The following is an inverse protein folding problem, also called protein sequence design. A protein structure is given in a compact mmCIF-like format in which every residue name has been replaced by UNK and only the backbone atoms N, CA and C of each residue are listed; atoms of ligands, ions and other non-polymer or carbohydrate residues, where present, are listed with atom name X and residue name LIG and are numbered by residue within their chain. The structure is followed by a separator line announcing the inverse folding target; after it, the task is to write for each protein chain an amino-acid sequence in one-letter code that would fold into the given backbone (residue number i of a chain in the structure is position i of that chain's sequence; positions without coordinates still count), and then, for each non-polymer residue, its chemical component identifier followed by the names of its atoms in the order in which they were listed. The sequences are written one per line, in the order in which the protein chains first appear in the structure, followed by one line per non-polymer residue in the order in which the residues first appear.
data_IF_684414039594
#
_entry.id   IF_684414039594
#
_cell.length_a   1.000
_cell.length_b   1.000
_cell.length_c   1.000
_cell.angle_alpha   90.00
_cell.angle_beta   90.00
_cell.angle_gamma   90.00
#
_symmetry.space_group_name_H-M   'P 1'
#
loop_
_entity.id
_entity.type
_entity.pdbx_description
1 polymer ?
#
# COMPACT_ATOMS: atom_id res chain seq x y z
N UNK A 1 -14.67 -10.79 1.58
CA UNK A 1 -13.64 -10.91 0.87
C UNK A 1 -14.28 -9.41 -0.05
N UNK A 2 -13.29 -8.64 0.49
CA UNK A 2 -13.53 -7.08 0.50
C UNK A 2 -12.01 -6.07 0.69
N UNK A 3 -11.76 -5.72 -0.32
CA UNK A 3 -11.05 -5.04 -0.60
C UNK A 3 -11.31 -3.49 -0.05
N UNK A 4 -10.64 -2.75 1.22
CA UNK A 4 -11.29 -1.69 1.49
C UNK A 4 -10.28 -0.44 0.96
N UNK A 5 -8.84 -1.08 0.43
CA UNK A 5 -8.19 0.53 0.69
C UNK A 5 -7.02 0.10 -0.10
N UNK A 6 -6.00 0.80 -1.05
CA UNK A 6 -4.68 0.36 -0.87
C UNK A 6 -3.85 1.85 -0.93
N UNK A 7 -2.64 1.58 -0.39
CA UNK A 7 -1.92 3.08 -0.20
C UNK A 7 -0.74 2.67 -0.80
N UNK A 8 0.01 3.09 -1.44
CA UNK A 8 1.83 3.48 -1.85
C UNK A 8 1.77 4.40 -1.14
N UNK A 9 3.32 4.06 -0.07
CA UNK A 9 4.03 4.65 0.74
C UNK A 9 5.92 4.60 0.00
N UNK A 10 6.24 5.74 -0.35
CA UNK A 10 7.33 6.17 -0.69
C UNK A 10 8.70 5.13 -0.12
N UNK A 11 9.97 5.91 -0.44
CA UNK A 11 11.58 4.95 0.31
C UNK A 11 11.27 6.13 1.39
N UNK A 12 11.06 6.81 1.73
CA UNK A 12 11.10 8.02 2.31
C UNK A 12 9.81 7.95 3.79
N UNK A 13 8.90 7.60 3.66
CA UNK A 13 8.10 7.01 4.55
C UNK A 13 7.12 8.08 3.99
N UNK A 14 6.96 8.89 3.23
CA UNK A 14 5.88 9.57 2.30
C UNK A 14 4.50 8.76 1.76
N UNK A 15 3.32 9.36 2.24
CA UNK A 15 2.40 9.04 1.44
C UNK A 15 2.12 9.04 0.09
N UNK A 16 2.46 8.40 -1.00
CA UNK A 16 2.58 8.91 -2.61
C UNK A 16 1.00 8.92 -3.66
N UNK A 17 0.14 7.62 -2.54
CA UNK A 17 -0.81 6.88 -3.35
C UNK A 17 -2.17 6.77 -2.19
N UNK A 18 -3.07 7.08 -2.76
CA UNK A 18 -4.20 6.19 -1.35
C UNK A 18 -5.74 6.52 -2.15
N UNK A 19 -6.33 5.01 -2.25
CA UNK A 19 -7.61 5.04 -2.80
C UNK A 19 -8.47 3.57 -2.00
N UNK A 20 -9.28 4.43 -1.44
CA UNK A 20 -10.68 3.63 -0.88
C UNK A 20 -11.54 2.94 -2.12
N UNK A 21 -11.77 1.64 -1.77
CA UNK A 21 -12.52 0.64 -2.32
C UNK A 21 -14.12 0.44 -2.19
N UNK A 22 -14.13 0.56 -0.82
CA UNK A 22 -15.64 0.32 -0.69
C UNK A 22 -15.95 1.40 0.94
N UNK A 23 -17.45 1.06 1.54
CA UNK A 23 -17.82 2.11 2.22
C UNK A 23 -17.66 1.69 3.92
N UNK A 24 -16.67 0.72 4.24
CA UNK A 24 -16.61 -0.09 5.40
C UNK A 24 -15.44 0.17 6.15
N UNK A 25 -14.67 1.46 5.72
CA UNK A 25 -14.01 2.01 6.11
C UNK A 25 -14.17 3.86 6.66
N UNK A 26 -14.16 4.29 7.82
CA UNK A 26 -14.09 5.52 8.03
C UNK A 26 -13.45 6.31 7.16
N UNK A 27 -14.42 7.49 6.63
CA UNK A 27 -13.93 8.55 6.09
C UNK A 27 -12.86 9.40 6.68
N UNK A 28 -11.36 9.20 6.71
CA UNK A 28 -10.19 9.92 6.99
C UNK A 28 -9.88 10.85 6.13
N UNK A 29 -9.00 11.98 7.11
CA UNK A 29 -8.84 13.66 6.58
C UNK A 29 -7.47 12.85 5.57
N UNK A 30 -6.85 13.75 4.65
CA UNK A 30 -6.19 13.78 3.77
C UNK A 30 -4.40 13.66 4.69
N UNK A 31 -4.24 14.54 6.05
CA UNK A 31 -3.77 14.41 7.12
C UNK A 31 -3.06 13.60 8.00
N UNK A 32 -4.34 12.60 8.22
CA UNK A 32 -4.57 11.26 9.43
C UNK A 32 -4.10 10.27 8.27
N UNK A 33 -4.52 10.26 7.01
CA UNK A 33 -3.39 9.44 6.11
C UNK A 33 -2.02 9.66 6.04
N UNK A 34 -1.50 10.85 6.07
CA UNK A 34 -0.32 11.28 6.20
C UNK A 34 0.44 10.63 7.22
N UNK A 35 -0.22 10.96 8.27
CA UNK A 35 0.48 10.39 9.38
C UNK A 35 -0.10 8.99 9.79
N UNK A 36 -0.99 8.13 9.31
CA UNK A 36 -1.00 6.55 9.37
C UNK A 36 0.27 5.92 8.42
N UNK A 37 0.84 6.79 7.71
CA UNK A 37 1.37 6.34 6.48
C UNK A 37 2.73 6.20 7.32
N UNK A 38 3.01 7.14 7.76
CA UNK A 38 4.21 7.58 8.27
C UNK A 38 4.59 6.41 9.35
N UNK A 39 3.66 6.64 10.57
CA UNK A 39 3.46 5.67 11.71
C UNK A 39 3.77 4.10 11.37
N UNK A 40 3.01 3.68 10.02
CA UNK A 40 3.36 2.52 9.68
C UNK A 40 4.91 2.58 9.04
N UNK A 41 5.48 3.04 8.07
CA UNK A 41 7.09 3.51 7.66
C UNK A 41 7.25 3.16 9.18
N UNK A 42 7.26 3.68 10.26
CA UNK A 42 8.14 3.55 11.62
C UNK A 42 7.57 2.15 12.12
N UNK A 43 6.55 1.91 12.11
CA UNK A 43 6.54 0.39 12.42
C UNK A 43 7.26 -0.84 12.27
N UNK A 44 7.62 -0.52 10.62
CA UNK A 44 7.98 -1.56 9.56
C UNK A 44 9.52 -1.13 9.87
N UNK A 45 9.82 -0.58 9.85
CA UNK A 45 11.21 -0.06 9.95
C UNK A 45 11.61 -0.60 11.70
N UNK A 46 10.80 -0.20 12.95
CA UNK A 46 11.53 -1.18 13.99
C UNK A 46 11.29 -2.47 13.92
N UNK A 47 10.34 -3.33 13.29
CA UNK A 47 9.85 -4.85 13.42
C UNK A 47 11.07 -5.29 12.37
N UNK A 48 12.00 -4.33 11.51
CA UNK A 48 12.73 -5.29 10.80
C UNK A 48 14.19 -5.43 11.89
N UNK A 49 13.88 -4.54 12.81
CA UNK A 49 15.31 -4.85 14.03
C UNK A 49 14.73 -5.49 15.05
N UNK A 50 13.39 -5.93 15.29
CA UNK A 50 12.90 -6.63 16.77
C UNK A 50 12.79 -8.45 16.28
N UNK A 51 13.35 -8.58 15.34
CA UNK A 51 13.67 -10.02 15.20
C UNK A 51 14.57 -11.20 15.82
N UNK A 52 13.81 -11.53 16.32
CA UNK A 52 14.71 -12.86 17.38
C UNK A 52 16.02 -13.83 16.61
N UNK A 53 15.51 -14.31 15.44
CA UNK A 53 15.97 -15.05 14.40
C UNK A 53 17.04 -14.46 13.82
N UNK A 54 17.34 -12.87 13.87
CA UNK A 54 18.35 -12.56 12.80
C UNK A 54 18.01 -11.39 11.86
N UNK A 55 17.75 -10.93 10.62
CA UNK A 55 17.79 -10.15 9.97
C UNK A 55 16.29 -10.37 9.43
N UNK A 56 15.62 -9.34 9.39
CA UNK A 56 13.93 -9.12 9.15
C UNK A 56 13.80 -8.46 8.13
N UNK A 57 12.85 -8.66 7.16
CA UNK A 57 12.01 -7.72 6.09
C UNK A 57 11.34 -6.86 6.49
N UNK A 58 11.24 -6.52 7.86
CA UNK A 58 10.09 -5.69 8.63
C UNK A 58 8.32 -6.57 9.15
N UNK A 59 7.48 -5.43 9.08
CA UNK A 59 6.35 -5.92 9.16
C UNK A 59 5.57 -6.37 7.89
N UNK A 60 5.08 -7.72 7.39
CA UNK A 60 4.58 -8.03 6.41
C UNK A 60 2.97 -8.13 6.47
N UNK A 61 2.40 -8.25 7.72
CA UNK A 61 0.89 -8.23 7.75
C UNK A 61 0.91 -7.60 8.76
N UNK A 62 0.00 -7.03 9.15
CA UNK A 62 -1.01 -6.17 10.53
C UNK A 62 -2.37 -6.92 10.82
N UNK A 63 -2.96 -8.12 11.37
CA UNK A 63 -4.41 -8.49 11.32
C UNK A 63 -4.77 -7.52 12.86
N UNK A 64 -6.26 -6.99 12.77
CA UNK A 64 -6.94 -6.54 13.61
C UNK A 64 -8.05 -7.18 14.02
N UNK A 65 -8.84 -7.28 14.56
CA UNK A 65 -10.54 -7.93 14.47
C UNK A 65 -11.41 -7.80 13.33
N UNK A 66 -11.14 -6.98 12.74
CA UNK A 66 -12.30 -7.10 11.80
C UNK A 66 -11.58 -7.04 10.13
N UNK A 67 -10.39 -6.10 10.42
CA UNK A 67 -9.10 -6.00 8.79
C UNK A 67 -7.90 -6.66 9.20
N UNK A 68 -7.31 -6.84 8.05
CA UNK A 68 -6.13 -6.67 7.47
C UNK A 68 -5.27 -5.98 6.94
N UNK A 69 -4.04 -5.57 7.10
CA UNK A 69 -3.04 -5.04 6.61
C UNK A 69 -2.01 -5.96 5.63
N UNK A 70 -1.98 -5.83 4.43
CA UNK A 70 -0.54 -6.72 3.71
C UNK A 70 0.57 -5.59 3.36
N UNK A 71 1.69 -5.67 3.49
CA UNK A 71 2.30 -4.59 3.33
C UNK A 71 3.25 -5.99 2.51
N UNK A 72 3.83 -5.40 1.23
CA UNK A 72 4.58 -5.34 -0.04
C UNK A 72 5.54 -4.34 -0.08
N UNK A 73 7.12 -4.97 0.75
CA UNK A 73 7.78 -3.95 0.46
C UNK A 73 9.30 -4.02 -1.06
N UNK A 74 8.85 -3.29 -1.84
CA UNK A 74 9.69 -3.63 -3.25
C UNK A 74 11.39 -3.84 -2.50
N UNK A 75 12.11 -4.10 -3.64
CA UNK A 75 13.63 -3.87 -3.67
C UNK A 75 14.10 -2.54 -3.44
N UNK A 76 12.89 -1.67 -4.56
CA UNK A 76 13.09 -0.12 -4.73
C UNK A 76 13.21 0.97 -3.20
N UNK A 77 12.31 -0.08 -2.03
CA UNK A 77 12.48 0.57 -1.43
C UNK A 77 10.88 1.15 -0.58
N UNK A 78 10.27 1.23 -1.95
CA UNK A 78 8.64 1.43 -2.24
C UNK A 78 8.06 0.65 -1.48
N UNK A 79 6.63 0.62 -0.35
CA UNK A 79 5.71 -0.14 0.59
C UNK A 79 4.46 -0.18 -0.36
N UNK A 80 4.00 -1.08 -0.45
CA UNK A 80 2.64 -0.97 -1.20
C UNK A 80 1.80 -2.11 -0.01
N UNK A 81 0.72 -1.11 0.21
CA UNK A 81 -0.32 -1.47 1.41
C UNK A 81 -1.57 -1.84 1.05
N UNK A 82 -2.00 -2.84 1.27
CA UNK A 82 -3.73 -3.60 1.11
C UNK A 82 -4.21 -3.37 1.96
N UNK A 83 -5.41 -2.95 2.46
CA UNK A 83 -6.67 -3.38 3.24
C UNK A 83 -7.69 -4.12 3.12
N UNK A 84 -7.60 -5.56 3.76
CA UNK A 84 -8.77 -6.15 3.10
C UNK A 84 -9.32 -6.64 4.37
N UNK A 85 -10.47 -7.52 4.27
CA UNK A 85 -11.30 -8.42 5.05
C UNK A 85 -10.27 -9.32 5.39
N UNK A 86 -10.63 -10.05 7.17
CA UNK A 86 -9.49 -10.90 7.64
C UNK A 86 -9.71 -12.33 6.82
N UNK A 87 -10.50 -12.38 5.98
CA UNK A 87 -10.73 -14.12 5.19
C UNK A 87 -10.04 -13.69 3.93
N UNK A 88 -9.62 -12.43 3.10
CA UNK A 88 -8.89 -12.78 1.80
C UNK A 88 -7.77 -13.45 1.61
N UNK A 89 -7.61 -14.36 0.97
CA UNK A 89 -6.64 -15.14 1.00
C UNK A 89 -5.31 -14.58 -0.44
N UNK A 90 -6.09 -13.62 -1.02
CA UNK A 90 -5.05 -13.18 -2.59
C UNK A 90 -4.31 -11.86 -2.37
N UNK A 91 -4.30 -11.43 -1.29
CA UNK A 91 -3.52 -9.87 -1.18
C UNK A 91 -2.58 -9.79 -2.06
N UNK A 92 -1.58 -11.04 -1.54
CA UNK A 92 -0.30 -10.07 -2.30
C UNK A 92 0.08 -10.58 -3.52
N UNK A 93 -0.82 -11.57 -4.18
CA UNK A 93 -0.81 -11.66 -6.00
C UNK A 93 -1.24 -10.35 -6.30
N UNK A 94 -2.46 -9.72 -5.78
CA UNK A 94 -3.19 -8.43 -5.55
C UNK A 94 -1.70 -6.88 -5.82
N UNK A 95 -1.00 -7.60 -4.51
CA UNK A 95 -0.37 -6.27 -4.70
C UNK A 95 0.46 -6.45 -5.80
N UNK A 96 1.32 -7.75 -6.25
CA UNK A 96 2.62 -7.54 -7.08
C UNK A 96 1.62 -7.18 -8.34
N UNK A 97 0.44 -7.36 -8.52
CA UNK A 97 0.03 -6.89 -9.86
C UNK A 97 -0.26 -5.42 -10.06
N UNK A 98 -0.34 -5.16 -8.94
CA UNK A 98 -0.61 -3.39 -8.49
C UNK A 98 1.00 -2.96 -8.87
N UNK A 99 2.03 -3.64 -8.12
CA UNK A 99 3.34 -2.91 -8.31
C UNK A 99 3.53 -2.88 -9.73
N UNK A 100 3.34 -4.04 -10.64
CA UNK A 100 3.70 -4.17 -12.34
C UNK A 100 2.92 -2.82 -12.79
N UNK A 101 1.45 -2.62 -12.44
CA UNK A 101 0.26 -1.42 -13.23
C UNK A 101 1.63 -0.23 -12.87
N UNK A 102 1.85 -0.14 -11.06
CA UNK A 102 3.14 1.00 -11.07
C UNK A 102 4.56 1.54 -11.42
N UNK A 103 5.20 0.16 -11.70
CA UNK A 103 5.82 0.74 -13.09
C UNK A 103 5.88 0.75 -14.53
N UNK A 104 4.56 0.32 -14.69
CA UNK A 104 4.49 0.34 -16.64
C UNK A 104 3.77 2.29 -16.64
N UNK A 105 2.29 2.56 -15.58
CA UNK A 105 2.09 3.52 -15.39
C UNK A 105 2.36 4.70 -14.93
N UNK A 106 3.47 4.69 -14.01
CA UNK A 106 3.82 5.78 -13.27
C UNK A 106 5.50 5.85 -13.63
N UNK A 107 6.16 4.89 -13.37
CA UNK A 107 7.97 4.94 -13.89
C UNK A 107 8.17 5.20 -14.96
N UNK A 108 7.40 4.60 -16.27
CA UNK A 108 7.61 5.02 -17.20
C UNK A 108 6.99 6.25 -18.09
N UNK A 109 6.12 6.94 -17.18
CA UNK A 109 5.59 8.28 -17.15
C UNK A 109 6.85 9.39 -17.40
N UNK A 110 7.55 10.10 -18.28
CA UNK A 110 8.36 11.16 -18.54
C UNK A 110 8.45 11.95 -17.24
N UNK A 111 6.76 12.61 -17.11
CA UNK A 111 7.13 13.59 -16.49
C UNK A 111 6.73 13.59 -15.21
N UNK A 112 6.28 12.72 -14.43
CA UNK A 112 6.65 11.73 -13.60
C UNK A 112 7.68 12.06 -12.16
N UNK A 113 7.75 12.87 -11.38
CA UNK A 113 8.37 13.00 -10.65
C UNK A 113 8.73 11.57 -9.52
N UNK A 114 10.10 10.96 -9.03
CA UNK A 114 9.53 9.92 -7.99
C UNK A 114 9.80 11.02 -6.85
N UNK A 115 8.95 9.78 -5.67
CA UNK A 115 8.73 9.79 -4.31
C UNK A 115 7.59 11.36 -4.25
N UNK A 116 7.19 12.04 -5.68
CA UNK A 116 5.60 13.28 -5.36
C UNK A 116 4.50 12.11 -5.47
N UNK A 117 3.35 12.47 -5.19
CA UNK A 117 2.22 11.97 -4.90
C UNK A 117 1.66 11.56 -6.50
N UNK A 118 0.71 10.49 -7.05
CA UNK A 118 0.94 10.07 -8.09
C UNK A 118 -0.48 10.26 -8.33
N UNK A 119 -0.31 11.10 -9.44
CA UNK A 119 -1.79 12.06 -10.01
C UNK A 119 -1.77 11.23 -11.69
N UNK A 120 -1.84 10.18 -11.87
CA UNK A 120 -2.38 9.47 -12.97
C UNK A 120 -3.81 9.04 -13.36
N UNK A 121 -4.94 9.65 -14.31
CA UNK A 121 -5.37 9.25 -14.14
C UNK A 121 -5.58 7.73 -15.12
N UNK A 122 -4.19 7.47 -15.52
CA UNK A 122 -4.48 5.91 -16.70
C UNK A 122 -3.81 4.68 -15.59
N UNK A 123 -3.31 5.27 -13.96
CA UNK A 123 -2.91 4.36 -13.04
C UNK A 123 -3.50 3.87 -12.32
N UNK A 124 -5.19 5.10 -12.27
CA UNK A 124 -6.53 5.18 -11.33
C UNK A 124 -7.10 4.15 -12.06
N UNK A 125 -7.46 4.15 -13.47
CA UNK A 125 -8.47 3.41 -14.17
C UNK A 125 -7.91 1.67 -14.10
N UNK A 126 -6.54 1.47 -14.05
CA UNK A 126 -6.19 0.09 -14.41
C UNK A 126 -6.26 -0.25 -12.75
N UNK A 127 -5.75 0.24 -11.81
CA UNK A 127 -6.07 0.04 -10.43
C UNK A 127 -8.18 -0.27 -10.19
N UNK A 128 -8.68 0.43 -10.65
CA UNK A 128 -9.77 0.21 -10.74
C UNK A 128 -10.40 -1.48 -11.35
N UNK A 129 -9.46 -1.15 -12.62
CA UNK A 129 -9.85 -2.74 -13.03
C UNK A 129 -9.51 -3.87 -12.73
N UNK A 130 -8.70 -3.89 -11.60
CA UNK A 130 -7.95 -4.86 -11.43
C UNK A 130 -8.51 -5.38 -9.94
N UNK A 131 -8.80 -4.56 -8.99
CA UNK A 131 -9.50 -4.64 -7.72
C UNK A 131 -10.92 -4.97 -8.14
N UNK A 132 -11.54 -4.22 -8.82
CA UNK A 132 -12.98 -3.85 -9.13
C UNK A 132 -13.48 -3.05 -8.07
N UNK A 133 -14.95 -2.62 -9.06
CA UNK A 133 -16.04 -1.55 -7.85
C UNK A 133 -16.16 -2.75 -7.18
N UNK A 134 -16.25 -2.82 -5.94
CA UNK A 134 -17.12 -3.92 -4.94
C UNK A 134 -18.84 -3.02 -5.34
#
# INVERSE_FOLDING_TARGET
MAIHGLWVINKAGGLVYQRNFGDGLPHLTSNEYLVLAGTLHGIHAITSRLSPTGSSSGAQEICGETFKLTILLTATGTKFVLLTSLVEPNAGSVLQKVYEVYADAVMKNPFHTPEMPVRSEGFDARITALIGSG
#
